data_IF_175772833054
#
_entry.id   IF_175772833054
#
_cell.length_a   1.000
_cell.length_b   1.000
_cell.length_c   1.000
_cell.angle_alpha   90.00
_cell.angle_beta   90.00
_cell.angle_gamma   90.00
#
_symmetry.space_group_name_H-M   'P 1'
#
loop_
_entity.id
_entity.type
_entity.pdbx_description
1 polymer ?
#
# COMPACT_ATOMS: atom_id res chain seq x y z
N UNK A 1 -11.21 -47.26 11.96
CA UNK A 1 -11.21 -45.90 11.94
C UNK A 1 -11.79 -45.56 10.40
N UNK A 2 -12.50 -44.88 10.26
CA UNK A 2 -12.93 -44.10 8.82
C UNK A 2 -12.78 -42.75 8.21
N UNK A 3 -11.79 -42.73 7.17
CA UNK A 3 -11.25 -41.61 6.85
C UNK A 3 -12.61 -41.11 5.67
N UNK A 4 -12.82 -39.67 6.52
CA UNK A 4 -13.69 -38.76 5.97
C UNK A 4 -13.00 -38.26 4.90
N UNK A 5 -13.23 -38.28 3.93
CA UNK A 5 -12.64 -38.21 2.70
C UNK A 5 -13.15 -36.55 2.45
N UNK A 6 -12.94 -35.39 2.33
CA UNK A 6 -13.02 -34.14 2.48
C UNK A 6 -13.59 -33.68 1.15
N UNK A 7 -14.59 -34.23 1.06
CA UNK A 7 -15.66 -33.72 -0.19
C UNK A 7 -15.06 -32.41 -1.05
N UNK A 8 -14.03 -32.36 -2.11
CA UNK A 8 -13.99 -30.97 -2.52
C UNK A 8 -14.91 -30.06 -3.29
N UNK A 9 -15.04 -29.23 -2.53
CA UNK A 9 -16.19 -28.72 -3.17
C UNK A 9 -16.14 -27.95 -4.58
N UNK A 10 -16.79 -28.30 -5.33
CA UNK A 10 -17.16 -28.23 -7.14
C UNK A 10 -16.42 -27.04 -7.56
N UNK A 11 -15.80 -26.32 -8.08
CA UNK A 11 -15.66 -24.81 -8.33
C UNK A 11 -17.13 -24.48 -8.66
N UNK A 12 -17.50 -23.30 -8.32
CA UNK A 12 -18.12 -22.04 -8.06
C UNK A 12 -18.52 -21.91 -9.67
N UNK A 13 -19.45 -21.99 -10.45
CA UNK A 13 -19.23 -21.50 -12.03
C UNK A 13 -19.56 -19.86 -11.59
N UNK A 14 -18.14 -19.51 -11.90
CA UNK A 14 -17.97 -17.73 -11.96
C UNK A 14 -18.44 -17.52 -13.14
N UNK A 15 -19.92 -17.10 -13.48
CA UNK A 15 -20.76 -16.21 -14.72
C UNK A 15 -19.41 -14.65 -14.52
N UNK A 16 -18.36 -14.50 -15.41
CA UNK A 16 -18.21 -13.10 -15.03
C UNK A 16 -18.87 -12.44 -16.18
N UNK A 17 -19.43 -11.17 -15.34
CA UNK A 17 -20.44 -10.34 -16.07
C UNK A 17 -19.81 -9.98 -16.83
N UNK A 18 -20.10 -8.79 -18.03
CA UNK A 18 -19.64 -8.17 -18.89
C UNK A 18 -19.25 -6.92 -18.15
N UNK A 19 -17.79 -6.31 -18.28
CA UNK A 19 -17.89 -4.65 -17.77
C UNK A 19 -17.01 -3.91 -19.24
N UNK A 20 -17.31 -2.50 -18.93
CA UNK A 20 -17.00 -2.11 -19.60
C UNK A 20 -14.88 -1.32 -19.05
N UNK A 21 -14.75 -1.67 -20.13
CA UNK A 21 -12.88 -0.83 -19.75
C UNK A 21 -12.49 0.36 -20.15
N UNK A 22 -11.69 1.65 -19.38
CA UNK A 22 -11.74 3.03 -19.23
C UNK A 22 -10.31 2.67 -19.78
N UNK A 23 -9.70 4.10 -19.65
CA UNK A 23 -8.55 4.55 -20.12
C UNK A 23 -7.28 4.66 -19.11
N UNK A 24 -6.55 3.76 -18.96
CA UNK A 24 -5.57 3.87 -17.94
C UNK A 24 -5.01 5.22 -17.42
N UNK A 25 -5.18 6.41 -17.84
CA UNK A 25 -4.73 7.66 -16.97
C UNK A 25 -6.19 8.16 -17.27
N UNK A 26 -6.78 9.15 -15.60
CA UNK A 26 -8.19 9.63 -15.54
C UNK A 26 -8.41 9.97 -14.28
N UNK A 27 -8.85 11.74 -14.45
CA UNK A 27 -8.99 12.23 -12.91
C UNK A 27 -9.49 11.85 -11.78
N UNK A 28 -10.01 10.35 -12.04
CA UNK A 28 -9.86 9.58 -11.14
C UNK A 28 -8.56 9.14 -9.88
N UNK A 29 -7.54 9.19 -11.00
CA UNK A 29 -6.13 8.05 -10.84
C UNK A 29 -5.62 9.29 -9.43
N UNK A 30 -6.09 10.76 -9.51
CA UNK A 30 -5.77 11.71 -8.51
C UNK A 30 -5.92 11.90 -7.17
N UNK A 31 -7.10 11.95 -7.26
CA UNK A 31 -7.87 10.71 -6.00
C UNK A 31 -7.56 9.80 -5.41
N UNK A 32 -6.74 8.88 -6.01
CA UNK A 32 -6.18 7.67 -5.86
C UNK A 32 -5.05 7.68 -5.49
N UNK A 33 -3.92 8.50 -6.62
CA UNK A 33 -2.56 8.59 -5.61
C UNK A 33 -2.63 9.59 -4.70
N UNK A 34 -3.38 10.66 -4.13
CA UNK A 34 -3.56 11.35 -2.84
C UNK A 34 -3.61 10.33 -1.73
N UNK A 35 -4.77 9.02 -1.97
CA UNK A 35 -4.77 8.62 -0.76
C UNK A 35 -3.82 7.68 -0.71
N UNK A 36 -3.38 6.97 -1.99
CA UNK A 36 -2.21 5.86 -1.41
C UNK A 36 -0.61 6.59 -1.39
N UNK A 37 -0.49 8.28 -1.76
CA UNK A 37 0.34 8.78 -0.94
C UNK A 37 0.24 9.52 0.56
N UNK A 38 -1.06 9.20 1.53
CA UNK A 38 -1.57 9.24 2.49
C UNK A 38 -1.23 7.83 3.36
N UNK A 39 -1.37 7.33 2.56
CA UNK A 39 -0.75 5.32 2.79
C UNK A 39 0.51 5.37 3.42
N UNK A 40 1.35 6.04 2.45
CA UNK A 40 3.08 5.91 2.23
C UNK A 40 3.46 7.08 3.89
N UNK A 41 2.21 8.15 3.57
CA UNK A 41 2.41 9.08 5.50
C UNK A 41 2.57 8.47 6.50
N UNK A 42 1.07 7.83 6.47
CA UNK A 42 0.89 7.08 7.60
C UNK A 42 1.64 5.96 8.23
N UNK A 43 2.19 4.95 7.11
CA UNK A 43 3.20 4.21 7.53
C UNK A 43 4.33 4.32 8.00
N UNK A 44 5.19 5.64 7.26
CA UNK A 44 5.90 6.21 7.50
C UNK A 44 6.07 6.79 9.35
N UNK A 45 5.21 7.55 9.62
CA UNK A 45 4.61 7.50 10.98
C UNK A 45 4.79 6.49 11.73
N UNK A 46 3.84 5.27 11.64
CA UNK A 46 4.23 4.01 12.19
C UNK A 46 5.87 3.52 12.03
N UNK A 47 6.07 3.52 11.46
CA UNK A 47 7.88 3.16 11.64
C UNK A 47 8.21 3.74 12.63
N UNK A 48 8.18 5.51 12.53
CA UNK A 48 8.71 6.42 13.70
C UNK A 48 8.67 5.60 15.23
N UNK A 49 7.08 5.06 15.51
CA UNK A 49 6.95 4.57 16.81
C UNK A 49 7.70 3.20 16.49
N UNK A 50 7.77 2.18 15.50
CA UNK A 50 8.07 1.24 15.85
C UNK A 50 9.65 0.95 16.03
N UNK A 51 10.11 1.78 15.16
CA UNK A 51 11.75 2.13 15.14
C UNK A 51 12.27 2.23 16.85
N UNK A 52 11.36 2.71 17.60
CA UNK A 52 11.45 3.17 18.92
C UNK A 52 11.68 1.57 20.31
N UNK A 53 10.42 1.22 19.50
CA UNK A 53 10.15 -0.41 20.26
C UNK A 53 10.95 -1.38 19.67
N UNK A 54 11.72 -1.71 18.99
CA UNK A 54 12.34 -2.53 17.95
C UNK A 54 14.00 -2.40 18.03
N UNK A 55 14.23 -1.32 19.05
CA UNK A 55 15.92 -1.35 19.30
C UNK A 55 16.76 -2.99 19.97
N UNK A 56 16.35 -3.95 19.80
CA UNK A 56 16.87 -4.69 20.16
C UNK A 56 18.42 -4.96 20.10
N UNK A 57 19.49 -5.46 20.70
CA UNK A 57 20.57 -5.66 20.67
C UNK A 57 21.01 -6.90 19.68
N UNK A 58 19.93 -7.94 19.57
CA UNK A 58 20.27 -8.67 18.65
C UNK A 58 19.83 -9.03 17.26
N UNK A 59 20.85 -9.33 16.48
CA UNK A 59 20.80 -8.70 14.74
C UNK A 59 19.42 -9.93 14.67
N UNK A 60 19.43 -10.75 14.66
CA UNK A 60 18.80 -11.80 14.46
C UNK A 60 17.16 -11.69 14.53
N UNK A 61 16.64 -11.25 15.57
CA UNK A 61 15.77 -10.62 15.99
C UNK A 61 14.97 -9.35 15.30
N UNK A 62 15.96 -8.37 15.24
CA UNK A 62 15.51 -7.20 14.56
C UNK A 62 15.24 -7.55 12.77
N UNK A 63 16.27 -8.38 12.61
CA UNK A 63 16.27 -8.73 10.94
C UNK A 63 14.81 -9.56 10.38
N UNK A 64 14.26 -10.13 11.98
CA UNK A 64 13.05 -11.12 11.67
C UNK A 64 11.95 -10.09 11.42
N UNK A 65 11.90 -9.10 12.28
CA UNK A 65 10.91 -8.13 12.92
C UNK A 65 10.70 -7.30 12.09
N UNK A 66 11.73 -6.85 11.37
CA UNK A 66 11.40 -5.60 10.32
C UNK A 66 11.45 -6.64 8.83
N UNK A 67 11.49 -7.60 8.66
CA UNK A 67 11.17 -7.73 7.77
C UNK A 67 9.84 -7.95 7.59
N UNK A 68 9.59 -8.96 8.79
CA UNK A 68 7.59 -9.41 8.88
C UNK A 68 7.33 -7.87 8.91
N UNK A 69 7.54 -6.76 9.17
CA UNK A 69 7.16 -5.44 8.90
C UNK A 69 6.76 -4.89 7.55
N UNK A 70 8.02 -5.00 6.54
CA UNK A 70 7.86 -5.13 5.66
C UNK A 70 6.84 -5.63 4.87
N UNK A 71 6.71 -7.28 5.16
CA UNK A 71 5.90 -7.73 4.42
C UNK A 71 4.38 -7.45 4.95
N UNK A 72 4.35 -7.27 6.14
CA UNK A 72 3.09 -6.58 6.15
C UNK A 72 2.46 -5.45 5.68
N UNK A 73 3.61 -3.95 5.65
CA UNK A 73 3.15 -3.68 4.77
C UNK A 73 2.88 -3.17 3.46
N UNK A 74 3.55 -4.22 2.70
CA UNK A 74 3.83 -4.65 1.67
C UNK A 74 1.87 -5.68 1.62
N UNK A 75 1.47 -6.42 2.09
CA UNK A 75 0.34 -6.68 1.87
C UNK A 75 -0.88 -5.91 2.07
N UNK A 76 -0.39 -4.81 3.20
CA UNK A 76 -1.54 -3.76 2.82
C UNK A 76 -1.31 -3.13 2.16
N UNK A 77 -0.78 -3.08 1.22
CA UNK A 77 -0.10 -1.91 0.15
C UNK A 77 -1.22 -2.88 -1.50
N UNK A 78 -0.81 -4.04 -1.55
CA UNK A 78 -1.19 -5.23 -1.71
C UNK A 78 -3.30 -5.42 -1.81
N UNK A 79 -3.22 -5.64 -0.35
CA UNK A 79 -4.83 -5.15 -0.48
C UNK A 79 -5.54 -3.91 -0.46
N UNK A 80 -4.99 -3.16 -0.26
CA UNK A 80 -5.65 -1.97 -0.82
C UNK A 80 -5.66 -1.35 -2.27
N UNK A 81 -4.46 -1.96 -3.29
CA UNK A 81 -4.64 -2.00 -4.94
C UNK A 81 -5.53 -2.84 -4.86
N UNK A 82 -6.19 -4.14 -4.41
CA UNK A 82 -7.38 -4.88 -5.01
C UNK A 82 -8.32 -4.60 -4.51
N UNK A 83 -8.61 -3.83 -3.43
CA UNK A 83 -9.81 -2.84 -3.20
C UNK A 83 -9.97 -2.06 -4.17
N UNK A 84 -9.28 -1.32 -4.51
CA UNK A 84 -9.21 -0.24 -5.89
C UNK A 84 -9.78 -0.75 -7.10
N UNK A 85 -9.10 -2.04 -7.11
CA UNK A 85 -9.43 -2.41 -8.53
C UNK A 85 -10.58 -2.77 -8.18
N UNK A 86 -11.07 -3.33 -7.41
CA UNK A 86 -12.34 -4.18 -7.63
C UNK A 86 -13.26 -3.22 -7.83
N UNK A 87 -13.16 -1.78 -6.76
CA UNK A 87 -14.64 -0.58 -7.07
C UNK A 87 -14.46 -0.24 -9.37
N UNK A 88 -13.26 -0.33 -9.33
CA UNK A 88 -13.32 0.13 -10.64
C UNK A 88 -14.07 -0.43 -11.52
N UNK A 89 -13.67 -2.27 -11.38
CA UNK A 89 -14.21 -3.34 -11.88
C UNK A 89 -16.11 -3.03 -11.67
N UNK A 90 -16.46 -2.76 -10.80
CA UNK A 90 -17.96 -2.84 -10.08
C UNK A 90 -18.38 -1.38 -11.04
N UNK A 91 -17.36 0.17 -11.17
CA UNK A 91 -17.90 1.12 -11.96
C UNK A 91 -18.52 0.96 -13.38
N UNK A 92 -17.32 -0.45 -13.69
CA UNK A 92 -17.51 -0.88 -15.21
C UNK A 92 -18.43 -1.43 -15.12
N UNK A 93 -19.30 -2.62 -14.10
CA UNK A 93 -20.55 -3.42 -14.64
C UNK A 93 -21.87 -2.40 -14.44
N UNK A 94 -21.56 -1.18 -13.52
CA UNK A 94 -22.70 0.00 -13.55
C UNK A 94 -22.89 0.34 -14.53
N UNK A 95 -22.00 0.80 -15.83
CA UNK A 95 -21.79 1.59 -16.65
C UNK A 95 -22.30 0.94 -17.70
N UNK A 96 -21.93 -1.02 -17.74
CA UNK A 96 -22.37 -1.71 -18.87
C UNK A 96 -23.74 -1.58 -18.27
N UNK A 97 -24.48 -1.63 -17.48
CA UNK A 97 -26.02 -1.84 -16.95
C UNK A 97 -27.07 -0.03 -17.30
N UNK A 98 -26.04 0.49 -17.84
CA UNK A 98 -26.61 1.62 -17.99
C UNK A 98 -27.01 1.47 -19.37
N UNK A 99 -25.33 1.35 -20.40
CA UNK A 99 -25.48 0.82 -21.89
C UNK A 99 -26.63 0.45 -22.14
N UNK A 100 -26.95 -0.78 -21.33
CA UNK A 100 -27.79 -1.78 -21.90
C UNK A 100 -29.04 -1.16 -22.03
N UNK A 101 -29.73 -0.09 -20.47
CA UNK A 101 -30.44 0.46 -20.22
C UNK A 101 -31.10 1.94 -21.16
N UNK A 102 -30.28 1.96 -22.31
CA UNK A 102 -30.14 3.02 -23.36
C UNK A 102 -30.35 4.24 -22.40
N UNK A 103 -29.23 4.62 -21.68
CA UNK A 103 -28.92 5.56 -20.75
C UNK A 103 -27.84 6.07 -21.37
N UNK A 104 -27.57 7.61 -22.02
CA UNK A 104 -27.00 7.91 -21.85
C UNK A 104 -25.68 8.19 -20.90
N UNK A 105 -24.05 7.64 -21.25
CA UNK A 105 -22.93 7.53 -20.67
C UNK A 105 -21.98 9.10 -20.74
N UNK A 106 -21.92 9.54 -19.75
CA UNK A 106 -21.21 10.41 -19.90
C UNK A 106 -19.19 9.69 -20.07
N UNK A 107 -18.53 10.55 -20.94
CA UNK A 107 -17.14 10.29 -21.34
C UNK A 107 -16.18 10.32 -20.27
N UNK A 108 -16.71 10.42 -19.17
CA UNK A 108 -16.27 11.09 -17.79
C UNK A 108 -16.05 9.20 -16.97
N UNK A 109 -17.14 8.96 -17.05
CA UNK A 109 -17.77 7.51 -16.32
C UNK A 109 -16.83 6.42 -17.02
N UNK A 110 -16.96 6.23 -18.19
CA UNK A 110 -16.40 5.03 -19.26
C UNK A 110 -14.46 5.22 -19.05
N UNK A 111 -13.97 6.37 -18.76
CA UNK A 111 -12.81 6.55 -18.35
C UNK A 111 -12.25 6.04 -16.89
N UNK A 112 -13.00 6.28 -16.14
CA UNK A 112 -13.13 5.54 -14.63
C UNK A 112 -12.97 4.40 -14.43
N UNK A 113 -13.88 3.41 -15.43
CA UNK A 113 -13.51 2.38 -15.49
C UNK A 113 -12.34 1.67 -15.56
N UNK A 114 -12.28 0.38 -15.60
CA UNK A 114 -11.14 -0.61 -14.99
C UNK A 114 -10.47 -1.32 -16.14
N UNK A 115 -9.19 -0.39 -15.97
CA UNK A 115 -8.34 -0.73 -16.72
C UNK A 115 -6.87 -1.65 -15.86
N UNK A 116 -5.85 -2.41 -16.33
CA UNK A 116 -5.12 -3.28 -15.70
C UNK A 116 -3.95 -2.45 -15.17
N UNK A 117 -3.54 -1.16 -15.78
CA UNK A 117 -2.51 -0.44 -16.19
C UNK A 117 -2.77 0.93 -14.59
N UNK A 118 -3.79 0.96 -14.72
CA UNK A 118 -4.77 2.26 -13.77
C UNK A 118 -3.76 2.28 -12.20
N UNK A 119 -3.85 1.05 -11.79
CA UNK A 119 -3.14 0.61 -10.43
C UNK A 119 -1.64 1.13 -10.65
N UNK A 120 -0.97 0.62 -11.50
CA UNK A 120 0.22 1.36 -11.53
C UNK A 120 0.75 2.57 -11.57
N UNK A 121 0.20 3.33 -12.55
CA UNK A 121 -0.31 4.70 -12.96
C UNK A 121 -0.46 5.30 -11.71
N UNK A 122 -1.57 5.17 -11.12
CA UNK A 122 -1.90 5.79 -9.69
C UNK A 122 -1.00 5.23 -8.51
N UNK A 123 -0.35 4.44 -8.30
CA UNK A 123 0.66 4.57 -7.33
C UNK A 123 1.99 5.13 -7.90
N UNK A 124 2.18 5.18 -9.03
CA UNK A 124 3.45 5.60 -9.72
C UNK A 124 3.42 7.75 -9.01
N UNK A 125 2.09 8.12 -9.54
CA UNK A 125 1.67 9.22 -9.33
C UNK A 125 1.79 9.70 -8.05
N UNK A 126 1.29 9.24 -7.16
CA UNK A 126 1.01 8.94 -5.40
C UNK A 126 2.32 8.74 -4.73
N UNK A 127 3.50 8.32 -5.34
CA UNK A 127 4.65 7.77 -5.27
C UNK A 127 6.00 8.95 -5.61
N UNK A 128 5.32 9.62 -6.51
CA UNK A 128 6.22 10.55 -7.58
C UNK A 128 6.95 11.64 -6.35
N UNK A 129 6.67 11.89 -5.41
CA UNK A 129 7.30 13.26 -4.62
C UNK A 129 8.63 12.43 -3.75
N UNK A 130 8.22 11.31 -3.18
CA UNK A 130 8.84 10.65 -2.58
C UNK A 130 10.35 9.96 -3.38
N UNK A 131 9.96 9.40 -4.91
CA UNK A 131 10.84 8.76 -5.65
C UNK A 131 11.91 9.54 -5.96
N UNK A 132 11.62 11.20 -5.99
CA UNK A 132 12.29 12.24 -6.99
C UNK A 132 13.17 12.96 -5.16
N UNK A 133 12.90 12.28 -3.70
CA UNK A 133 13.08 13.38 -2.88
C UNK A 133 14.25 11.32 -2.45
N UNK A 134 13.95 10.53 -2.65
CA UNK A 134 14.73 9.88 -2.71
C UNK A 134 16.14 9.54 -3.66
N UNK A 135 15.53 9.88 -4.99
CA UNK A 135 16.21 9.79 -5.88
C UNK A 135 17.71 10.87 -6.24
N UNK A 136 17.05 12.06 -5.69
CA UNK A 136 18.00 13.27 -5.07
C UNK A 136 19.08 12.98 -4.26
N UNK A 137 18.26 12.06 -2.85
CA UNK A 137 19.31 11.85 -1.85
C UNK A 137 20.14 10.52 -1.94
N UNK A 138 19.81 9.67 -2.81
CA UNK A 138 20.70 8.73 -3.63
C UNK A 138 21.94 9.55 -4.18
N UNK A 139 21.81 10.30 -5.35
CA UNK A 139 22.79 11.04 -6.06
C UNK A 139 23.98 12.32 -5.09
N UNK A 140 23.02 12.64 -4.40
CA UNK A 140 23.95 13.10 -3.51
C UNK A 140 24.28 13.14 -2.11
N UNK A 141 23.88 11.26 -1.77
CA UNK A 141 24.91 10.62 -0.34
C UNK A 141 26.11 10.50 -0.41
N UNK A 142 26.56 11.08 0.72
CA UNK A 142 28.27 11.09 0.71
C UNK A 142 28.55 10.07 2.23
N UNK A 143 29.18 9.26 2.00
CA UNK A 143 29.64 8.79 3.48
C UNK A 143 30.14 9.45 4.46
N UNK A 144 28.54 9.00 5.50
CA UNK A 144 29.15 10.02 6.84
C UNK A 144 29.70 9.36 7.37
N UNK A 145 31.21 10.50 7.83
CA UNK A 145 31.84 10.32 8.48
C UNK A 145 31.00 11.27 9.87
N UNK A 146 31.54 10.18 11.05
CA UNK A 146 31.11 10.30 12.17
C UNK A 146 32.10 11.84 12.85
N UNK A 147 31.80 12.58 11.98
CA UNK A 147 32.06 14.32 12.56
C UNK A 147 31.70 14.71 14.20
N UNK A 148 32.75 14.68 15.23
CA UNK A 148 32.12 14.82 15.99
C UNK A 148 31.23 16.45 16.17
N UNK A 149 30.05 16.38 16.59
CA UNK A 149 28.53 17.09 16.30
C UNK A 149 29.04 18.70 16.85
N UNK A 150 27.82 19.18 16.09
CA UNK A 150 28.55 20.80 16.24
C UNK A 150 27.97 21.06 18.04
N UNK A 151 29.21 22.14 18.01
CA UNK A 151 29.10 22.66 19.76
C UNK A 151 28.16 22.80 20.79
N UNK A 152 27.90 22.33 21.25
CA UNK A 152 26.49 22.92 21.93
C UNK A 152 26.35 24.35 22.27
N UNK A 153 25.81 25.16 22.37
CA UNK A 153 25.09 26.07 22.31
C UNK A 153 26.13 26.77 23.65
N UNK A 154 26.49 26.16 24.43
CA UNK A 154 27.19 26.47 25.85
C UNK A 154 28.41 26.45 25.57
N UNK A 155 28.97 25.57 24.76
CA UNK A 155 30.67 25.67 24.14
C UNK A 155 30.96 26.54 22.92
N UNK A 156 29.81 26.97 22.17
CA UNK A 156 29.89 27.83 21.39
C UNK A 156 30.31 29.20 21.72
N UNK A 157 29.54 29.73 22.86
CA UNK A 157 30.12 31.20 23.77
C UNK A 157 31.62 30.68 24.27
N UNK A 158 31.95 30.03 24.31
CA UNK A 158 34.07 30.02 24.18
C UNK A 158 34.33 30.10 23.19
N UNK A 159 34.27 29.97 21.96
CA UNK A 159 34.31 30.37 20.50
C UNK A 159 35.12 31.95 20.87
N UNK A 160 34.10 32.70 21.26
CA UNK A 160 34.40 34.03 21.59
C UNK A 160 36.30 34.44 22.49
N UNK A 161 36.80 33.26 23.07
CA UNK A 161 37.89 33.75 23.68
C UNK A 161 39.15 33.20 23.05
N UNK A 162 40.25 34.01 22.76
CA UNK A 162 40.68 33.54 22.12
C UNK A 162 42.12 32.46 21.93
N UNK A 163 42.25 32.03 23.20
CA UNK A 163 42.82 30.55 23.30
C UNK A 163 42.41 29.98 23.59
N UNK A 164 40.71 29.63 23.13
CA UNK A 164 40.01 28.40 23.11
C UNK A 164 39.31 28.28 21.52
N UNK A 165 39.15 29.90 20.95
CA UNK A 165 38.42 30.14 19.70
C UNK A 165 39.49 28.93 18.73
N UNK A 166 40.46 29.23 18.52
CA UNK A 166 40.99 28.28 17.52
C UNK A 166 41.01 26.50 17.55
N UNK A 167 41.10 26.32 18.36
CA UNK A 167 40.75 24.80 18.92
C UNK A 167 39.07 24.68 18.62
N UNK A 168 38.57 25.42 18.93
CA UNK A 168 36.78 25.32 19.31
C UNK A 168 36.56 25.57 17.61
N UNK A 169 37.41 26.32 16.91
CA UNK A 169 36.81 26.58 15.23
C UNK A 169 36.92 25.14 14.52
N UNK A 170 38.09 24.49 14.93
CA UNK A 170 37.90 22.84 13.87
C UNK A 170 37.11 22.09 14.34
N UNK A 171 36.21 22.58 15.28
CA UNK A 171 35.13 22.07 15.66
C UNK A 171 33.96 22.58 14.99
N UNK A 172 34.01 24.03 15.14
CA UNK A 172 32.69 24.76 14.79
C UNK A 172 32.02 24.43 12.97
N UNK A 173 32.09 23.12 13.10
CA UNK A 173 30.55 22.96 11.41
C UNK A 173 29.41 23.77 11.23
N UNK A 174 29.95 24.78 10.49
CA UNK A 174 27.88 25.00 10.63
C UNK A 174 27.16 24.20 9.89
N UNK A 175 26.57 23.00 11.11
CA UNK A 175 25.91 22.44 11.56
C UNK A 175 24.49 23.14 11.56
N UNK A 176 23.87 24.14 10.29
CA UNK A 176 22.82 24.56 10.49
C UNK A 176 22.01 23.32 10.07
N UNK A 177 20.90 23.09 9.91
CA UNK A 177 20.01 21.89 8.95
C UNK A 177 20.13 22.29 7.63
N UNK A 178 20.84 21.96 7.33
CA UNK A 178 21.34 21.75 5.57
C UNK A 178 19.63 21.19 5.18
N UNK A 179 19.12 21.57 3.94
CA UNK A 179 17.90 20.98 4.07
C UNK A 179 18.30 19.64 3.45
N UNK A 180 18.97 19.14 3.04
CA UNK A 180 19.69 17.30 3.16
C UNK A 180 19.44 16.38 4.28
N UNK A 181 20.31 17.24 5.60
CA UNK A 181 19.75 16.67 6.84
C UNK A 181 18.13 16.11 6.35
N UNK A 182 17.10 17.39 6.83
CA UNK A 182 15.83 17.37 6.56
C UNK A 182 15.31 16.13 5.83
N UNK A 183 15.44 16.25 4.20
CA UNK A 183 15.57 15.23 3.39
C UNK A 183 15.84 13.50 3.29
N UNK A 184 17.59 13.23 4.35
CA UNK A 184 17.60 12.35 4.66
C UNK A 184 16.68 11.56 5.60
N UNK A 185 16.38 13.06 6.90
CA UNK A 185 15.92 11.98 7.65
C UNK A 185 14.18 11.83 7.59
N UNK A 186 13.32 12.73 6.05
CA UNK A 186 11.94 12.18 5.70
C UNK A 186 12.39 10.50 4.80
N UNK A 187 13.25 10.79 3.76
CA UNK A 187 13.09 9.11 3.30
C UNK A 187 14.32 8.02 4.12
N UNK A 188 14.90 8.13 5.11
CA UNK A 188 15.13 7.25 6.70
C UNK A 188 14.05 6.74 6.93
N UNK A 189 12.98 7.95 7.64
CA UNK A 189 11.91 7.55 8.29
C UNK A 189 10.97 6.67 7.45
N UNK A 190 10.91 7.08 5.56
CA UNK A 190 10.35 5.53 4.93
C UNK A 190 10.43 4.41 4.91
N UNK A 191 11.89 4.37 4.89
CA UNK A 191 12.86 3.22 4.73
C UNK A 191 13.71 2.90 6.49
N UNK A 192 12.89 3.09 7.18
CA UNK A 192 13.47 3.20 8.38
C UNK A 192 13.54 1.36 8.69
N UNK A 193 12.77 0.29 8.30
CA UNK A 193 12.75 -1.06 9.01
C UNK A 193 14.11 -1.67 8.19
N UNK A 194 14.33 -1.20 6.71
CA UNK A 194 15.86 -1.19 6.72
C UNK A 194 17.14 -0.65 7.03
N UNK A 195 17.05 0.60 7.59
CA UNK A 195 17.82 1.23 8.49
C UNK A 195 18.18 0.46 9.77
N UNK A 196 17.42 0.26 10.14
CA UNK A 196 17.55 -0.73 11.47
C UNK A 196 17.94 -1.97 11.50
N UNK A 197 17.71 -2.82 10.43
CA UNK A 197 18.86 -4.06 9.56
C UNK A 197 20.02 -3.38 9.87
N UNK A 198 20.36 -2.77 8.92
CA UNK A 198 21.82 -2.28 8.74
C UNK A 198 22.55 -1.90 10.33
N UNK A 199 21.92 -1.30 11.01
CA UNK A 199 22.51 -0.59 12.30
C UNK A 199 23.07 0.62 11.92
N UNK A 200 23.40 1.45 13.09
CA UNK A 200 23.77 2.93 13.18
C UNK A 200 25.65 2.90 12.98
N UNK A 201 25.81 1.30 13.30
CA UNK A 201 27.53 1.30 13.63
C UNK A 201 28.10 1.08 12.04
N UNK A 202 27.63 0.68 11.23
CA UNK A 202 28.15 -0.02 9.84
C UNK A 202 27.88 1.22 9.12
N UNK A 203 28.84 2.25 8.74
CA UNK A 203 29.01 3.87 7.91
C UNK A 203 28.49 3.53 6.34
N UNK A 204 28.88 2.55 5.68
CA UNK A 204 29.60 1.66 4.69
C UNK A 204 28.37 1.13 4.12
N UNK A 205 27.53 0.58 4.94
CA UNK A 205 26.40 -0.26 4.44
C UNK A 205 24.97 0.64 4.44
N UNK A 206 24.91 1.77 5.76
CA UNK A 206 24.25 2.42 5.72
C UNK A 206 24.32 3.68 3.91
N UNK A 207 25.51 3.81 3.63
CA UNK A 207 25.88 4.69 2.77
C UNK A 207 25.03 3.96 1.32
N UNK A 208 25.16 2.77 1.31
CA UNK A 208 24.52 1.42 -0.08
C UNK A 208 22.95 1.60 0.36
N UNK A 209 22.23 1.91 1.47
CA UNK A 209 21.41 1.65 1.76
C UNK A 209 20.77 2.71 1.30
N UNK A 210 21.40 4.12 1.33
CA UNK A 210 21.32 5.30 0.76
C UNK A 210 21.26 5.18 -0.38
N UNK A 211 21.67 4.88 -1.60
CA UNK A 211 22.08 4.58 -2.69
C UNK A 211 20.93 3.83 -2.98
N UNK A 212 19.94 2.41 -2.42
CA UNK A 212 19.59 2.20 -3.17
C UNK A 212 17.72 2.16 -2.07
N UNK A 213 17.81 3.56 -2.08
CA UNK A 213 16.70 3.88 -1.01
C UNK A 213 15.75 4.10 -2.18
N UNK A 214 15.73 4.73 -3.44
CA UNK A 214 15.23 4.89 -4.69
C UNK A 214 13.69 3.60 -4.69
N UNK A 215 14.85 2.68 -4.95
CA UNK A 215 14.37 0.84 -5.04
C UNK A 215 13.62 0.53 -3.91
N UNK A 216 13.58 0.60 -2.77
CA UNK A 216 13.06 0.30 -1.79
C UNK A 216 11.38 1.19 -1.75
N UNK A 217 11.79 2.79 -2.00
CA UNK A 217 10.28 3.17 -2.09
C UNK A 217 9.32 2.67 -3.17
N UNK A 218 10.15 2.06 -4.59
CA UNK A 218 9.52 1.29 -5.40
C UNK A 218 8.38 -0.12 -4.67
N UNK A 219 8.61 -0.39 -4.11
CA UNK A 219 8.70 -1.90 -3.14
C UNK A 219 6.73 -1.74 -2.63
N UNK A 220 6.80 -0.38 -1.91
CA UNK A 220 5.21 -0.41 -1.99
C UNK A 220 3.87 0.24 -3.47
N UNK A 221 4.57 1.03 -4.22
CA UNK A 221 4.30 1.11 -5.78
C UNK A 221 3.83 -0.67 -6.11
N UNK A 222 4.98 -1.24 -6.55
CA UNK A 222 4.80 -2.55 -6.60
C UNK A 222 3.89 -3.69 -6.33
N UNK A 223 3.79 -3.86 -5.48
CA UNK A 223 2.71 -4.26 -4.70
C UNK A 223 1.47 -3.53 -4.67
N UNK A 224 0.72 -2.33 -4.30
CA UNK A 224 -0.61 -1.55 -5.06
C UNK A 224 -0.89 -2.14 -6.44
N UNK A 225 0.18 -1.96 -7.37
CA UNK A 225 -0.01 -2.20 -9.01
C UNK A 225 -0.41 -3.92 -9.26
N UNK A 226 0.21 -4.65 -8.47
CA UNK A 226 -0.13 -6.24 -8.60
C UNK A 226 -1.10 -6.68 -7.70
N UNK A 227 -1.37 -5.64 -6.94
CA UNK A 227 -2.92 -5.85 -6.15
C UNK A 227 -3.97 -5.53 -7.39
N UNK A 228 -3.72 -4.53 -7.81
CA UNK A 228 -4.86 -3.96 -8.87
C UNK A 228 -5.92 -4.48 -9.52
N UNK A 229 -5.24 -5.45 -10.55
CA UNK A 229 -5.44 -6.49 -11.22
C UNK A 229 -6.03 -7.51 -10.56
N UNK A 230 -5.60 -8.08 -9.58
CA UNK A 230 -6.77 -9.08 -8.73
C UNK A 230 -8.03 -8.67 -8.19
N UNK A 231 -8.47 -7.16 -7.84
CA UNK A 231 -9.42 -6.77 -7.61
C UNK A 231 -10.27 -7.11 -8.62
N UNK A 232 -10.32 -7.75 -9.84
CA UNK A 232 -11.20 -8.31 -10.85
C UNK A 232 -12.04 -9.83 -10.03
N UNK A 233 -10.74 -10.38 -9.58
CA UNK A 233 -10.89 -11.97 -9.17
C UNK A 233 -11.87 -12.11 -7.76
N UNK A 234 -11.75 -10.87 -7.11
CA UNK A 234 -12.48 -10.63 -6.14
C UNK A 234 -14.01 -10.23 -5.98
N UNK A 235 -13.78 -9.19 -7.14
CA UNK A 235 -14.87 -8.65 -7.75
C UNK A 235 -15.61 -10.06 -8.14
N UNK A 236 -15.62 -11.06 -8.97
CA UNK A 236 -16.39 -12.41 -9.27
C UNK A 236 -16.17 -13.41 -8.44
N UNK A 237 -15.62 -13.34 -7.20
CA UNK A 237 -16.00 -14.50 -6.16
C UNK A 237 -16.87 -13.91 -5.45
N UNK A 238 -17.08 -12.61 -4.83
CA UNK A 238 -18.48 -11.97 -4.45
C UNK A 238 -19.59 -12.26 -5.03
N UNK A 239 -19.08 -11.99 -6.60
CA UNK A 239 -20.77 -12.41 -7.64
C UNK A 239 -20.80 -13.59 -7.45
N UNK A 240 -20.14 -14.64 -7.52
CA UNK A 240 -20.48 -15.97 -7.35
C UNK A 240 -21.02 -16.25 -5.96
N UNK A 241 -20.77 -15.43 -5.13
CA UNK A 241 -21.35 -15.49 -3.41
C UNK A 241 -22.72 -14.78 -3.52
N UNK A 242 -22.92 -13.83 -3.99
CA UNK A 242 -24.00 -13.51 -3.81
C UNK A 242 -25.26 -13.94 -4.83
N UNK A 243 -24.98 -14.69 -5.94
CA UNK A 243 -25.19 -16.19 -6.72
C UNK A 243 -25.88 -17.00 -6.18
N UNK A 244 -24.88 -17.70 -5.73
CA UNK A 244 -25.06 -18.87 -4.83
C UNK A 244 -25.84 -18.07 -3.17
N UNK A 245 -25.78 -17.66 -3.22
CA UNK A 245 -26.71 -16.85 -2.05
C UNK A 245 -28.21 -16.57 -2.57
N UNK A 246 -28.28 -15.93 -3.70
CA UNK A 246 -29.82 -15.90 -4.20
C UNK A 246 -30.71 -17.04 -4.65
N UNK A 247 -29.83 -18.18 -4.79
CA UNK A 247 -29.83 -19.87 -5.34
C UNK A 247 -30.22 -20.35 -4.39
N UNK A 248 -29.63 -20.44 -2.96
CA UNK A 248 -29.93 -20.53 -1.48
C UNK A 248 -31.47 -20.36 -1.22
N UNK A 249 -31.31 -18.82 -1.36
CA UNK A 249 -32.75 -18.48 -0.76
C UNK A 249 -34.06 -18.67 -2.37
N UNK A 250 -33.76 -18.70 -3.02
CA UNK A 250 -35.12 -19.46 -4.07
C UNK A 250 -35.08 -20.66 -4.11
N UNK A 251 -34.51 -21.29 -3.64
CA UNK A 251 -34.42 -23.14 -3.14
C UNK A 251 -35.04 -23.15 -1.91
N UNK A 252 -35.21 -22.30 -1.19
CA UNK A 252 -36.08 -22.13 0.31
C UNK A 252 -37.19 -21.81 -0.11
N UNK A 253 -37.52 -20.76 -0.82
CA UNK A 253 -38.65 -20.10 -1.02
C UNK A 253 -39.35 -20.73 -1.64
N UNK A 254 -38.97 -21.87 -2.71
CA UNK A 254 -39.80 -22.75 -3.35
C UNK A 254 -40.36 -23.92 -3.19
N UNK A 255 -39.03 -24.57 -1.72
CA UNK A 255 -39.56 -25.47 -0.40
C UNK A 255 -41.14 -24.69 0.35
N UNK A 256 -41.01 -23.86 0.54
CA UNK A 256 -41.74 -23.31 1.71
C UNK A 256 -43.11 -23.04 0.67
N UNK A 257 -42.98 -22.84 -0.50
CA UNK A 257 -44.54 -22.58 -1.62
C UNK A 257 -44.96 -24.20 -1.81
N UNK A 258 -44.23 -24.98 -2.34
CA UNK A 258 -44.67 -26.42 -2.29
C UNK A 258 -44.90 -26.79 -0.95
N UNK A 259 -44.28 -26.71 0.07
CA UNK A 259 -44.93 -27.25 1.55
C UNK A 259 -46.77 -26.20 1.91
N UNK A 260 -46.54 -25.13 1.32
CA UNK A 260 -47.75 -24.36 1.70
C UNK A 260 -48.96 -25.05 0.60
N UNK A 261 -48.82 -25.03 -0.52
CA UNK A 261 -49.43 -25.94 -1.63
C UNK A 261 -49.95 -27.09 -1.13
N UNK A 262 -49.26 -27.72 -0.55
CA UNK A 262 -49.76 -29.37 0.00
C UNK A 262 -50.05 -29.37 0.75
N UNK A 263 -50.18 -28.31 1.86
CA UNK A 263 -51.14 -28.26 2.84
C UNK A 263 -52.53 -27.59 2.60
N UNK A 264 -52.74 -27.17 1.70
CA UNK A 264 -53.63 -26.21 1.13
C UNK A 264 -54.43 -27.07 0.31
N UNK A 265 -54.05 -28.66 0.14
CA UNK A 265 -54.48 -29.27 -0.81
C UNK A 265 -56.34 -29.66 -0.73
N UNK A 266 -56.82 -30.52 -1.56
CA UNK A 266 -58.07 -29.88 -2.26
C UNK A 266 -59.33 -30.41 -1.17
N UNK A 267 -59.52 -30.08 -0.01
CA UNK A 267 -60.73 -30.18 0.85
C UNK A 267 -61.65 -28.86 0.85
N UNK A 268 -61.73 -27.70 0.07
CA UNK A 268 -62.86 -27.21 -0.13
C UNK A 268 -63.45 -26.89 -1.15
N UNK A 269 -63.99 -27.76 -2.33
CA UNK A 269 -65.18 -27.89 -3.49
C UNK A 269 -65.71 -28.98 -3.05
N UNK A 270 -66.47 -29.51 -1.55
CA UNK A 270 -67.57 -30.69 -1.67
C UNK A 270 -68.51 -30.09 -0.95
#
# INVERSE_FOLDING_TARGET
MSETKKKTAAPKPVSKKPYLTGTPLDSSCIGGALRFFLYLLMMAIAFLFLGAVLSFDSFTLRLIINLAVVLLLLTVMFQSGTAAGSVAVNAGELAYQRKESNRMLNDAEIRACYHPLKGFLTALIGSLPLLIAATVLACTTQRQMTSIGALPTWVSSMMDNVDNGAALAVYAQDGGVAGMTILRMVIRTCILPAVNIVGATNSDAMLRLEQFSPLLCCLPMIAYGLGYPQGVRIRTQVQADIAAGKRKARKKANKERKQRTAQNGPEQLN
#
